data_IF_600935186877
#
_entry.id   IF_600935186877
#
_cell.length_a   1.000
_cell.length_b   1.000
_cell.length_c   1.000
_cell.angle_alpha   90.00
_cell.angle_beta   90.00
_cell.angle_gamma   90.00
#
_symmetry.space_group_name_H-M   'P 1'
#
loop_
_entity.id
_entity.type
_entity.pdbx_description
1 polymer ?
#
# COMPACT_ATOMS: atom_id res chain seq x y z
N UNK A 1 11.82 4.16 -17.96
CA UNK A 1 10.38 4.12 -18.26
C UNK A 1 9.45 3.46 -17.48
N UNK A 2 8.18 3.93 -16.24
CA UNK A 2 7.51 2.91 -15.96
C UNK A 2 6.45 2.42 -16.49
N UNK A 3 6.49 1.09 -15.77
CA UNK A 3 5.15 -0.03 -16.63
C UNK A 3 4.10 0.94 -16.33
N UNK A 4 3.19 1.06 -17.53
CA UNK A 4 1.79 1.29 -17.29
C UNK A 4 0.64 0.37 -16.85
N UNK A 5 -0.25 0.43 -16.32
CA UNK A 5 -1.17 -0.27 -16.52
C UNK A 5 -1.67 -0.90 -17.67
N UNK A 6 -2.13 -2.12 -17.30
CA UNK A 6 -2.36 -2.99 -18.63
C UNK A 6 -3.79 -3.37 -18.43
N UNK A 7 -4.80 -3.84 -19.16
CA UNK A 7 -6.01 -4.03 -18.32
C UNK A 7 -6.06 -5.57 -18.78
N UNK A 8 -5.37 -6.11 -19.44
CA UNK A 8 -5.19 -7.97 -20.05
C UNK A 8 -4.16 -8.57 -18.36
N UNK A 9 -3.57 -7.79 -18.17
CA UNK A 9 -2.80 -8.58 -16.16
C UNK A 9 -4.19 -8.24 -15.26
N UNK A 10 -4.25 -9.33 -14.58
CA UNK A 10 -4.76 -9.58 -12.77
C UNK A 10 -3.50 -8.17 -12.60
N UNK A 11 -4.49 -7.36 -11.65
CA UNK A 11 -3.74 -6.37 -10.71
C UNK A 11 -3.21 -6.92 -9.82
N UNK A 12 -2.11 -6.36 -8.93
CA UNK A 12 -1.23 -7.17 -8.20
C UNK A 12 -1.96 -6.32 -6.81
N UNK A 13 -2.81 -5.06 -6.78
CA UNK A 13 -3.21 -4.45 -5.82
C UNK A 13 -4.44 -3.71 -6.31
N UNK A 14 -5.80 -4.59 -6.15
CA UNK A 14 -6.98 -3.22 -6.29
C UNK A 14 -7.38 -2.64 -4.98
N UNK A 15 -7.74 -1.45 -4.56
CA UNK A 15 -8.20 -0.82 -3.14
C UNK A 15 -9.24 0.08 -4.05
N UNK A 16 -10.84 -0.41 -3.51
CA UNK A 16 -12.12 0.07 -3.81
C UNK A 16 -12.48 1.34 -2.24
N UNK A 17 -12.50 2.10 -2.72
CA UNK A 17 -13.66 2.75 -1.25
C UNK A 17 -14.67 3.23 -2.16
N UNK A 18 -16.19 2.83 -1.30
CA UNK A 18 -17.46 3.31 -2.11
C UNK A 18 -17.45 5.03 -1.22
N UNK A 19 -17.15 5.18 -0.05
CA UNK A 19 -17.32 6.38 0.65
C UNK A 19 -16.53 6.83 1.26
N UNK A 20 -15.71 8.24 1.71
CA UNK A 20 -14.51 8.46 2.28
C UNK A 20 -14.52 8.01 3.77
N UNK A 21 -15.55 7.65 4.51
CA UNK A 21 -15.86 6.85 5.72
C UNK A 21 -16.07 4.93 5.56
N UNK A 22 -16.18 5.05 4.43
CA UNK A 22 -16.07 3.57 4.53
C UNK A 22 -14.66 2.80 4.88
N UNK A 23 -14.90 1.34 5.00
CA UNK A 23 -13.55 0.10 5.10
C UNK A 23 -13.92 -0.26 3.34
N UNK A 24 -12.09 0.08 3.39
CA UNK A 24 -12.04 -0.05 1.64
C UNK A 24 -11.78 -1.48 2.02
N UNK A 25 -12.49 -1.91 0.43
CA UNK A 25 -12.64 -3.47 0.12
C UNK A 25 -10.84 -3.35 -0.70
N UNK A 26 -10.30 -4.68 -0.40
CA UNK A 26 -8.80 -4.66 -0.63
C UNK A 26 -8.61 -6.42 -1.30
N UNK A 27 -8.30 -6.02 -2.65
CA UNK A 27 -7.88 -7.21 -3.50
C UNK A 27 -6.48 -7.28 -3.72
N UNK A 28 -5.60 -8.39 -3.16
CA UNK A 28 -4.05 -8.65 -3.44
C UNK A 28 -4.14 -9.70 -4.37
N UNK A 29 -3.47 -9.58 -5.11
CA UNK A 29 -3.04 -10.82 -6.09
C UNK A 29 -4.48 -11.98 -6.26
N UNK A 30 -5.51 -11.19 -6.88
CA UNK A 30 -7.07 -12.09 -6.69
C UNK A 30 -7.68 -12.51 -5.66
N UNK A 31 -7.27 -11.90 -4.42
CA UNK A 31 -7.81 -12.50 -2.75
C UNK A 31 -8.15 -11.21 -2.31
N UNK A 32 -9.20 -11.30 -1.52
CA UNK A 32 -9.79 -10.68 -0.68
C UNK A 32 -9.27 -10.54 0.56
N UNK A 33 -8.51 -9.35 1.03
CA UNK A 33 -8.26 -9.13 2.22
C UNK A 33 -9.33 -8.34 3.40
N UNK A 34 -9.23 -9.93 4.37
CA UNK A 34 -10.39 -9.63 5.08
C UNK A 34 -9.85 -9.14 6.40
N UNK A 35 -10.28 -8.40 7.85
CA UNK A 35 -9.68 -8.25 9.01
C UNK A 35 -8.92 -7.35 8.68
N UNK A 36 -8.89 -6.58 8.26
CA UNK A 36 -8.01 -5.24 7.75
C UNK A 36 -8.35 -4.49 8.89
N UNK A 37 -6.82 -4.02 9.08
CA UNK A 37 -6.19 -3.02 10.65
C UNK A 37 -6.26 -2.03 10.01
N UNK A 38 -5.00 -1.51 9.27
CA UNK A 38 -3.90 -0.55 8.40
C UNK A 38 -4.17 -1.08 7.31
N UNK A 39 -4.38 -0.01 5.92
CA UNK A 39 -4.20 -0.04 4.68
C UNK A 39 -3.47 1.24 4.49
N UNK A 40 -2.38 1.06 3.48
CA UNK A 40 -1.30 2.20 3.58
C UNK A 40 -0.60 1.92 1.85
N UNK A 41 -0.99 3.38 1.52
CA UNK A 41 -0.31 2.93 -0.08
C UNK A 41 0.22 4.28 -0.30
N UNK A 42 0.87 4.34 -0.94
CA UNK A 42 1.81 5.75 -1.09
C UNK A 42 2.54 5.14 -2.85
N UNK A 43 3.25 6.47 -3.72
CA UNK A 43 3.69 6.25 -5.00
C UNK A 43 3.93 7.72 -5.23
N UNK A 44 5.22 8.08 -5.79
CA UNK A 44 5.51 8.87 -6.13
C UNK A 44 6.86 8.73 -7.10
N UNK A 45 6.97 10.00 -8.41
CA UNK A 45 7.52 9.95 -9.30
C UNK A 45 9.04 10.75 -8.17
N UNK A 46 10.42 10.00 -9.61
CA UNK A 46 11.63 10.73 -9.73
C UNK A 46 11.14 12.05 -9.55
N UNK A 47 11.00 12.42 -8.58
CA UNK A 47 11.99 13.74 -7.86
C UNK A 47 13.28 13.93 -7.64
N UNK A 48 14.19 14.77 -7.69
CA UNK A 48 15.65 14.71 -8.16
C UNK A 48 16.45 13.96 -7.32
N UNK A 49 15.88 13.83 -6.20
CA UNK A 49 16.46 13.23 -4.83
C UNK A 49 15.68 11.58 -4.72
N UNK A 50 15.00 11.42 -5.13
CA UNK A 50 13.70 9.73 -4.14
C UNK A 50 13.99 9.02 -5.08
N UNK A 51 14.25 7.47 -4.24
CA UNK A 51 14.26 6.41 -4.96
C UNK A 51 12.18 6.37 -5.35
N UNK A 52 12.02 6.19 -6.80
CA UNK A 52 10.85 6.14 -7.00
C UNK A 52 10.28 4.60 -6.73
N UNK A 53 9.02 4.56 -6.23
CA UNK A 53 8.30 3.60 -6.24
C UNK A 53 7.05 3.49 -5.62
N UNK A 54 5.96 2.46 -5.70
CA UNK A 54 4.81 2.26 -4.99
C UNK A 54 5.57 1.29 -3.61
N UNK A 55 5.19 2.08 -2.76
CA UNK A 55 4.62 1.35 -1.30
C UNK A 55 3.56 0.71 -0.72
N UNK A 56 3.55 -0.02 -0.30
CA UNK A 56 2.27 -0.96 -0.29
C UNK A 56 2.61 -1.16 1.24
N UNK A 57 1.79 -1.18 2.34
CA UNK A 57 1.39 -1.97 3.16
C UNK A 57 0.37 -2.33 3.89
N UNK A 58 -0.05 -3.50 4.20
CA UNK A 58 -1.76 -3.91 4.92
C UNK A 58 -1.15 -4.75 5.67
N UNK A 59 -1.81 -4.48 6.88
CA UNK A 59 -1.81 -5.55 8.23
C UNK A 59 -3.60 -5.42 8.21
N UNK A 60 -3.55 -6.88 8.52
CA UNK A 60 -4.74 -7.76 8.72
C UNK A 60 -4.82 -8.78 9.46
N UNK A 61 -5.67 -9.14 10.03
CA UNK A 61 -6.14 -10.42 11.37
C UNK A 61 -6.37 -11.79 10.13
N UNK A 62 -5.96 -12.55 10.46
CA UNK A 62 -6.81 -13.90 9.98
C UNK A 62 -7.40 -14.47 10.94
N UNK A 63 -8.90 -14.56 10.75
CA UNK A 63 -9.86 -15.40 11.80
C UNK A 63 -9.27 -16.75 11.87
N UNK A 64 -8.08 -17.23 12.20
CA UNK A 64 -7.88 -18.55 12.51
C UNK A 64 -8.80 -18.85 13.64
N UNK A 65 -9.47 -19.91 13.41
CA UNK A 65 -10.62 -20.88 14.83
C UNK A 65 -9.80 -20.55 16.14
N UNK A 66 -8.49 -20.50 16.45
CA UNK A 66 -7.93 -20.48 17.75
C UNK A 66 -7.09 -19.81 17.92
N UNK A 67 -6.55 -18.32 17.50
CA UNK A 67 -5.73 -17.45 17.32
C UNK A 67 -6.44 -16.18 16.31
N UNK A 68 -6.35 -15.05 17.01
CA UNK A 68 -6.35 -13.58 16.02
C UNK A 68 -5.03 -13.43 15.73
N UNK A 69 -4.13 -13.94 14.81
CA UNK A 69 -2.43 -13.55 14.05
C UNK A 69 -2.81 -12.64 13.39
N UNK A 70 -2.02 -11.76 13.49
CA UNK A 70 -1.80 -10.42 12.53
C UNK A 70 -0.84 -10.38 11.68
N UNK A 71 -1.02 -10.28 10.31
CA UNK A 71 -0.61 -10.67 9.26
C UNK A 71 -0.34 -9.16 8.73
N UNK A 72 0.96 -9.06 7.53
CA UNK A 72 1.85 -7.81 7.20
C UNK A 72 1.92 -8.50 5.41
N UNK A 73 1.21 -7.92 4.89
CA UNK A 73 2.03 -7.57 3.42
C UNK A 73 2.52 -6.79 3.13
N UNK A 74 3.60 -6.57 2.91
CA UNK A 74 4.24 -4.86 2.27
C UNK A 74 5.17 -5.33 1.22
N UNK A 75 5.48 -4.32 0.47
CA UNK A 75 6.30 -3.84 -0.36
C UNK A 75 6.93 -2.84 -0.10
N UNK A 76 8.12 -2.60 -0.59
CA UNK A 76 9.12 -1.03 -0.71
C UNK A 76 9.14 -0.46 1.05
N UNK A 77 9.71 0.32 1.16
CA UNK A 77 9.86 1.46 2.37
C UNK A 77 9.05 2.45 2.12
N UNK A 78 8.42 3.22 3.27
CA UNK A 78 7.71 4.33 3.19
C UNK A 78 8.73 5.63 2.33
N UNK A 79 7.70 6.25 2.19
CA UNK A 79 8.47 7.81 1.56
C UNK A 79 8.72 8.59 2.26
N UNK A 80 9.76 8.68 3.13
CA UNK A 80 9.70 9.77 4.42
C UNK A 80 10.59 10.78 3.20
N UNK A 81 9.76 11.93 3.86
CA UNK A 81 10.19 13.61 3.38
C UNK A 81 12.05 13.71 4.46
N UNK A 82 12.94 13.63 3.63
CA UNK A 82 13.99 14.20 4.60
C UNK A 82 13.69 15.37 5.53
N UNK A 83 13.97 15.71 6.70
CA UNK A 83 13.25 16.85 6.88
C UNK A 83 14.24 17.84 6.88
N UNK A 84 15.20 17.65 5.98
CA UNK A 84 16.79 17.71 6.25
C UNK A 84 17.10 18.88 5.28
N UNK A 85 16.51 19.71 4.95
CA UNK A 85 17.34 21.12 4.24
C UNK A 85 16.74 22.82 4.38
N UNK A 86 15.87 22.54 5.24
CA UNK A 86 15.28 24.13 5.55
C UNK A 86 15.88 24.84 6.83
N UNK A 87 17.54 24.02 6.95
CA UNK A 87 18.61 25.10 7.62
C UNK A 87 19.68 25.15 7.64
N UNK A 88 19.23 26.14 5.96
CA UNK A 88 20.74 26.69 5.63
C UNK A 88 20.68 27.77 5.06
N UNK A 89 20.16 29.23 6.43
CA UNK A 89 20.08 30.56 5.93
C UNK A 89 21.55 30.93 5.93
#
# INVERSE_FOLDING_TARGET
>A
MYKQFNDNEEPLLQIVLSDINAVPNVIYKGEEIKGKARVSFDWATDGHRRKPGTYIYIKHVEDSKKRINKKIIQHNHPIVEDQVELYRL
#
